data_IF_255762060387
#
_entry.id   IF_255762060387
#
_cell.length_a   1.000
_cell.length_b   1.000
_cell.length_c   1.000
_cell.angle_alpha   90.00
_cell.angle_beta   90.00
_cell.angle_gamma   90.00
#
_symmetry.space_group_name_H-M   'P 1'
#
loop_
_entity.id
_entity.type
_entity.pdbx_description
1 polymer ?
#
# COMPACT_ATOMS: atom_id res chain seq x y z
N UNK A 1 -17.73 -10.53 6.62
CA UNK A 1 -17.62 -9.86 5.60
C UNK A 1 -17.74 -10.44 4.29
N UNK A 2 -17.90 -11.79 3.96
CA UNK A 2 -17.91 -12.42 3.15
C UNK A 2 -19.61 -12.80 2.60
N UNK A 3 -20.60 -12.85 3.69
CA UNK A 3 -22.18 -13.08 3.45
C UNK A 3 -22.54 -12.16 2.79
N UNK A 4 -22.08 -11.34 3.28
CA UNK A 4 -23.05 -9.60 3.20
C UNK A 4 -22.34 -9.63 1.39
N UNK A 5 -21.58 -9.60 0.92
CA UNK A 5 -20.33 -8.79 0.10
C UNK A 5 -21.39 -9.72 -0.99
N UNK A 6 -21.52 -11.28 -0.86
CA UNK A 6 -22.01 -12.51 -1.78
C UNK A 6 -23.63 -12.24 -1.52
N UNK A 7 -24.26 -12.35 -0.72
CA UNK A 7 -25.68 -11.95 -1.36
C UNK A 7 -26.35 -10.61 -1.88
N UNK A 8 -25.52 -9.34 -1.49
CA UNK A 8 -25.71 -7.89 -2.17
C UNK A 8 -25.52 -8.49 -4.06
N UNK A 9 -24.06 -9.03 -4.22
CA UNK A 9 -24.17 -9.01 -5.41
C UNK A 9 -24.73 -9.82 -6.25
N UNK A 10 -25.19 -11.29 -5.19
CA UNK A 10 -26.45 -12.12 -6.14
C UNK A 10 -27.75 -11.65 -6.37
N UNK A 11 -28.29 -10.57 -4.99
CA UNK A 11 -29.80 -9.56 -5.39
C UNK A 11 -29.28 -9.09 -6.74
N UNK A 12 -28.23 -8.03 -6.60
CA UNK A 12 -27.93 -7.14 -7.80
C UNK A 12 -28.19 -7.86 -9.25
N UNK A 13 -27.73 -8.79 -9.18
CA UNK A 13 -27.25 -9.55 -10.28
C UNK A 13 -28.56 -10.07 -11.13
N UNK A 14 -29.17 -10.52 -9.75
CA UNK A 14 -30.51 -10.60 -10.44
C UNK A 14 -31.77 -9.87 -10.39
N UNK A 15 -31.46 -8.80 -9.92
CA UNK A 15 -32.24 -7.24 -10.51
C UNK A 15 -31.62 -7.17 -11.68
N UNK A 16 -30.68 -7.02 -12.13
CA UNK A 16 -30.07 -6.62 -13.47
C UNK A 16 -30.60 -7.41 -14.67
N UNK A 17 -30.58 -9.16 -14.07
CA UNK A 17 -31.08 -9.64 -15.16
C UNK A 17 -33.26 -9.74 -15.62
N UNK A 18 -33.45 -9.36 -13.96
CA UNK A 18 -35.03 -9.47 -14.51
C UNK A 18 -35.52 -7.59 -14.91
N UNK A 19 -34.54 -6.83 -14.71
CA UNK A 19 -34.62 -5.94 -15.83
C UNK A 19 -34.15 -5.75 -17.49
N UNK A 20 -33.31 -6.59 -17.56
CA UNK A 20 -33.06 -7.13 -19.31
C UNK A 20 -34.30 -7.92 -19.45
N UNK A 21 -34.73 -8.77 -18.85
CA UNK A 21 -35.94 -9.38 -19.44
C UNK A 21 -37.34 -8.88 -19.76
N UNK A 22 -37.49 -7.82 -18.56
CA UNK A 22 -38.46 -6.97 -18.73
C UNK A 22 -38.51 -6.22 -19.92
N UNK A 23 -37.12 -5.38 -20.56
CA UNK A 23 -36.85 -4.05 -21.81
C UNK A 23 -36.85 -5.31 -22.98
N UNK A 24 -36.98 -6.56 -23.20
CA UNK A 24 -36.68 -7.46 -24.38
C UNK A 24 -37.91 -7.93 -24.29
N UNK A 25 -38.94 -7.98 -23.15
CA UNK A 25 -40.38 -8.51 -23.64
C UNK A 25 -41.22 -6.60 -23.88
N UNK A 26 -40.73 -6.22 -23.55
CA UNK A 26 -41.21 -4.70 -23.70
C UNK A 26 -40.55 -4.04 -25.41
N UNK A 27 -40.01 -4.36 -25.76
CA UNK A 27 -39.55 -3.79 -26.93
C UNK A 27 -39.94 -5.17 -28.59
N UNK A 28 -40.47 -6.03 -27.90
CA UNK A 28 -41.20 -6.77 -28.76
C UNK A 28 -42.54 -6.03 -29.28
N UNK A 29 -42.59 -6.17 -30.52
CA UNK A 29 -43.76 -5.14 -31.31
C UNK A 29 -45.11 -6.25 -31.30
N UNK A 30 -46.43 -5.96 -30.48
CA UNK A 30 -46.86 -6.58 -30.79
C UNK A 30 -48.00 -6.72 -31.98
N UNK A 31 -47.30 -7.70 -32.74
CA UNK A 31 -47.93 -7.89 -33.74
C UNK A 31 -48.57 -9.66 -34.02
N UNK A 32 -49.82 -10.00 -33.04
CA UNK A 32 -49.99 -11.04 -32.68
C UNK A 32 -51.66 -11.02 -32.00
N UNK A 33 -52.30 -12.04 -32.84
CA UNK A 33 -54.06 -12.11 -32.65
C UNK A 33 -54.15 -12.77 -31.09
N UNK A 34 -54.70 -12.33 -29.97
CA UNK A 34 -54.43 -13.00 -28.76
C UNK A 34 -55.46 -14.43 -29.23
N UNK A 35 -54.75 -15.48 -29.60
CA UNK A 35 -55.32 -16.99 -29.63
C UNK A 35 -55.58 -17.16 -27.91
N UNK A 36 -56.57 -17.34 -27.08
CA UNK A 36 -57.04 -17.52 -25.82
C UNK A 36 -56.82 -19.33 -25.45
N UNK A 37 -55.28 -20.08 -25.25
CA UNK A 37 -54.93 -20.63 -24.36
C UNK A 37 -53.88 -20.96 -23.60
N UNK A 38 -54.16 -20.11 -22.92
CA UNK A 38 -53.34 -19.69 -21.32
C UNK A 38 -52.49 -20.71 -20.49
N UNK A 39 -51.10 -21.28 -21.23
CA UNK A 39 -50.59 -21.80 -20.32
C UNK A 39 -49.64 -21.02 -19.94
N UNK A 40 -49.58 -20.52 -18.78
CA UNK A 40 -48.69 -19.85 -18.12
C UNK A 40 -47.14 -20.55 -18.35
N UNK A 41 -46.35 -20.18 -19.25
CA UNK A 41 -44.90 -20.15 -19.33
C UNK A 41 -44.23 -20.25 -18.41
N UNK A 42 -43.80 -21.21 -17.96
CA UNK A 42 -42.84 -20.77 -16.14
C UNK A 42 -41.71 -20.41 -16.84
N UNK A 43 -41.36 -19.43 -16.87
CA UNK A 43 -40.10 -18.37 -16.97
C UNK A 43 -39.52 -18.67 -15.93
N UNK A 44 -38.75 -19.97 -16.06
CA UNK A 44 -37.58 -20.30 -15.59
C UNK A 44 -36.63 -19.12 -15.18
N UNK A 45 -36.68 -18.75 -13.63
CA UNK A 45 -36.19 -17.70 -13.16
C UNK A 45 -34.68 -17.60 -13.56
N UNK A 46 -34.30 -16.36 -13.62
CA UNK A 46 -32.79 -15.94 -14.65
C UNK A 46 -31.77 -16.74 -13.44
N UNK A 47 -31.21 -18.60 -14.47
CA UNK A 47 -30.05 -18.54 -14.22
C UNK A 47 -28.94 -18.10 -13.82
N UNK A 48 -28.36 -18.12 -13.38
CA UNK A 48 -26.49 -17.26 -12.86
C UNK A 48 -25.91 -18.53 -13.82
N UNK A 49 -25.23 -18.13 -14.56
CA UNK A 49 -24.06 -18.77 -15.68
C UNK A 49 -22.99 -18.92 -14.65
N UNK A 50 -22.07 -19.77 -14.95
CA UNK A 50 -20.78 -20.81 -14.16
C UNK A 50 -19.77 -19.04 -14.32
N UNK A 51 -19.87 -18.21 -15.18
CA UNK A 51 -18.90 -17.26 -15.26
C UNK A 51 -19.58 -16.52 -15.03
N UNK A 52 -20.17 -15.98 -14.71
CA UNK A 52 -21.23 -14.61 -13.51
C UNK A 52 -20.46 -15.23 -12.23
N UNK A 53 -20.58 -16.46 -12.08
CA UNK A 53 -20.38 -17.14 -10.61
C UNK A 53 -19.37 -17.30 -9.89
N UNK A 54 -18.43 -17.41 -10.98
CA UNK A 54 -17.15 -17.58 -11.02
C UNK A 54 -16.50 -16.08 -10.74
N UNK A 55 -16.83 -14.80 -11.52
CA UNK A 55 -16.80 -13.36 -11.54
C UNK A 55 -17.09 -12.63 -10.20
N UNK A 56 -18.62 -12.89 -10.05
CA UNK A 56 -18.87 -13.15 -8.40
C UNK A 56 -17.68 -13.41 -7.40
N UNK A 57 -17.66 -14.51 -7.28
CA UNK A 57 -16.71 -15.21 -6.37
C UNK A 57 -15.42 -14.39 -6.49
N UNK A 58 -14.95 -14.64 -7.28
CA UNK A 58 -13.42 -13.52 -7.49
C UNK A 58 -13.59 -12.13 -7.05
N UNK A 59 -14.83 -11.08 -7.17
CA UNK A 59 -14.80 -10.19 -6.31
C UNK A 59 -15.59 -10.17 -4.80
N UNK A 60 -16.09 -10.92 -4.26
CA UNK A 60 -16.46 -11.49 -3.04
C UNK A 60 -15.10 -11.32 -2.17
N UNK A 61 -14.00 -12.66 -2.85
CA UNK A 61 -12.54 -12.71 -2.58
C UNK A 61 -11.74 -11.56 -2.50
N UNK A 62 -11.84 -10.54 -3.43
CA UNK A 62 -11.35 -9.38 -3.46
C UNK A 62 -12.01 -8.54 -2.26
N UNK A 63 -13.08 -8.34 -2.24
CA UNK A 63 -13.90 -7.39 -1.09
C UNK A 63 -13.32 -8.20 0.46
N UNK A 64 -12.95 -8.91 0.92
CA UNK A 64 -12.60 -9.84 2.21
C UNK A 64 -11.16 -9.62 2.25
N UNK A 65 -10.68 -9.22 1.07
CA UNK A 65 -8.86 -9.21 0.87
C UNK A 65 -8.81 -7.29 1.53
N UNK A 66 -9.38 -6.71 0.42
CA UNK A 66 -9.43 -5.30 0.73
C UNK A 66 -9.95 -4.92 2.48
N UNK A 67 -11.15 -5.27 2.92
CA UNK A 67 -11.56 -6.00 4.13
C UNK A 67 -10.84 -5.74 5.33
N UNK A 68 -10.20 -6.79 5.34
CA UNK A 68 -8.80 -6.77 5.81
C UNK A 68 -7.86 -6.10 6.22
N UNK A 69 -7.57 -5.59 5.44
CA UNK A 69 -6.50 -4.19 5.43
C UNK A 69 -7.12 -3.15 5.87
N UNK A 70 -8.51 -2.87 5.57
CA UNK A 70 -9.27 -1.73 6.59
C UNK A 70 -9.18 -1.87 7.83
N UNK A 71 -9.17 -3.25 8.30
CA UNK A 71 -9.50 -3.09 9.59
C UNK A 71 -8.45 -3.17 10.11
N UNK A 72 -6.94 -3.77 9.69
CA UNK A 72 -5.62 -3.61 9.71
C UNK A 72 -4.88 -2.33 9.83
N UNK A 73 -5.28 -1.40 9.41
CA UNK A 73 -4.42 -0.11 9.07
C UNK A 73 -5.60 0.71 10.14
N UNK A 74 -6.66 0.44 10.00
CA UNK A 74 -8.00 1.20 11.11
C UNK A 74 -7.32 1.19 12.14
N UNK A 75 -7.10 -0.32 12.63
CA UNK A 75 -5.97 -0.75 14.19
C UNK A 75 -4.87 0.23 14.39
N UNK A 76 -4.16 0.35 13.50
CA UNK A 76 -2.68 0.66 13.48
C UNK A 76 -2.62 1.70 13.40
N UNK A 77 -3.78 3.05 13.46
CA UNK A 77 -4.03 3.93 13.22
C UNK A 77 -4.63 4.62 14.42
N UNK A 78 -5.28 3.61 14.79
CA UNK A 78 -5.57 4.06 16.42
C UNK A 78 -4.31 3.48 17.04
N UNK A 79 -3.58 2.91 17.16
CA UNK A 79 -2.67 2.28 18.04
C UNK A 79 -1.45 3.56 17.81
N UNK A 80 -1.18 4.27 16.58
CA UNK A 80 -0.71 5.41 16.16
C UNK A 80 -0.99 6.47 16.81
N UNK A 81 -1.89 6.77 16.83
CA UNK A 81 -2.80 7.84 17.56
C UNK A 81 -2.49 7.95 19.10
N UNK A 82 -2.59 6.49 19.84
CA UNK A 82 -2.47 6.48 20.88
C UNK A 82 -1.01 6.59 21.69
N UNK A 83 -0.20 6.05 20.58
CA UNK A 83 1.39 6.54 21.07
C UNK A 83 1.45 7.64 20.40
N UNK A 84 0.94 8.87 19.65
CA UNK A 84 1.41 9.76 19.47
C UNK A 84 0.58 10.93 20.78
N UNK A 85 -0.38 10.39 21.19
CA UNK A 85 -1.20 11.42 22.39
C UNK A 85 -0.33 10.96 23.79
N UNK A 86 0.40 10.18 23.97
CA UNK A 86 1.09 10.06 25.06
C UNK A 86 2.48 10.58 25.05
N UNK A 87 2.83 11.20 23.73
CA UNK A 87 4.01 12.07 23.31
C UNK A 87 3.72 13.44 23.55
N UNK A 88 5.29 13.77 24.52
CA UNK A 88 5.04 15.45 24.59
C UNK A 88 4.97 16.19 23.34
N UNK A 89 4.25 15.76 22.20
CA UNK A 89 4.38 16.58 20.61
C UNK A 89 2.95 16.83 20.54
N UNK A 90 2.74 18.40 20.19
CA UNK A 90 2.02 19.11 19.61
C UNK A 90 1.50 18.35 18.41
N UNK A 91 0.29 17.94 17.80
CA UNK A 91 -0.18 17.13 17.04
C UNK A 91 0.18 17.76 15.51
N UNK A 92 0.75 19.22 15.32
CA UNK A 92 0.46 19.87 14.42
C UNK A 92 1.94 21.08 14.36
N UNK A 93 2.81 21.09 15.54
CA UNK A 93 3.64 21.70 15.68
C UNK A 93 5.46 21.63 15.14
N UNK A 94 5.88 21.37 14.24
CA UNK A 94 7.02 20.32 13.70
C UNK A 94 8.08 21.07 14.73
N UNK A 95 8.26 21.75 15.41
CA UNK A 95 9.55 22.32 16.52
C UNK A 95 9.08 21.50 17.61
N UNK A 96 8.23 20.51 17.94
CA UNK A 96 8.01 20.08 18.87
C UNK A 96 8.19 18.76 19.05
N UNK A 97 8.33 18.45 17.64
CA UNK A 97 9.02 16.81 17.54
C UNK A 97 10.28 16.84 17.62
N UNK A 98 10.96 17.99 18.10
CA UNK A 98 12.74 18.27 18.39
C UNK A 98 13.32 18.40 19.76
N UNK A 99 11.98 18.94 20.52
CA UNK A 99 11.90 18.80 21.77
C UNK A 99 12.77 17.71 22.50
N UNK A 100 13.91 17.84 23.43
CA UNK A 100 14.95 16.66 23.67
C UNK A 100 15.54 15.79 23.66
N UNK A 101 15.93 15.72 21.88
CA UNK A 101 16.60 15.28 21.18
C UNK A 101 18.14 15.12 21.79
N UNK A 102 18.59 14.01 21.48
CA UNK A 102 18.37 12.92 21.16
C UNK A 102 17.45 12.20 22.07
N UNK A 103 16.31 11.44 21.69
CA UNK A 103 15.31 10.66 22.46
C UNK A 103 15.57 9.10 23.43
N UNK A 104 16.49 9.47 24.29
CA UNK A 104 17.53 8.05 25.02
C UNK A 104 17.01 7.87 26.31
N UNK A 105 15.58 7.05 26.38
CA UNK A 105 15.22 5.72 26.08
C UNK A 105 13.84 6.10 25.78
N UNK A 106 13.93 5.06 24.35
CA UNK A 106 12.91 5.40 23.93
C UNK A 106 11.54 4.50 24.57
N UNK A 107 10.40 4.46 24.56
CA UNK A 107 9.25 3.99 25.36
C UNK A 107 8.79 2.98 24.58
N UNK A 108 8.50 2.11 25.29
CA UNK A 108 8.31 0.65 24.86
C UNK A 108 6.84 0.54 23.70
N UNK A 109 5.96 1.40 24.22
CA UNK A 109 5.04 1.44 22.86
C UNK A 109 5.24 1.99 21.65
N UNK A 110 6.53 2.96 21.84
CA UNK A 110 6.91 3.48 20.66
C UNK A 110 7.82 2.49 20.13
N UNK A 111 8.28 1.74 20.50
CA UNK A 111 9.11 0.96 19.81
C UNK A 111 8.26 -0.69 19.23
N UNK A 112 7.49 -0.73 20.26
CA UNK A 112 6.47 -1.60 19.50
C UNK A 112 5.67 -1.34 18.36
N UNK A 113 5.25 -0.32 18.41
CA UNK A 113 4.82 0.71 17.01
C UNK A 113 5.33 0.44 16.05
N UNK A 114 7.04 0.91 16.08
CA UNK A 114 7.56 1.15 14.85
C UNK A 114 8.09 -0.13 14.43
N UNK A 115 8.43 -1.36 14.83
CA UNK A 115 8.36 -2.75 14.69
C UNK A 115 7.35 -2.96 14.08
N UNK A 116 6.06 -3.42 15.00
CA UNK A 116 4.85 -4.29 14.10
C UNK A 116 4.92 -3.45 12.08
N UNK A 117 4.85 -2.04 12.42
CA UNK A 117 4.73 -1.04 11.05
C UNK A 117 5.66 -1.52 9.95
N UNK A 118 7.29 -1.58 11.04
CA UNK A 118 7.92 -2.01 10.00
C UNK A 118 7.79 -3.64 9.10
N UNK A 119 7.26 -3.99 10.28
CA UNK A 119 7.02 -5.87 10.18
C UNK A 119 6.05 -6.05 8.81
N UNK A 120 4.91 -5.52 9.20
CA UNK A 120 3.91 -5.06 8.27
C UNK A 120 4.39 -4.37 6.44
N UNK A 121 5.09 -3.22 6.61
CA UNK A 121 5.74 -3.43 5.28
C UNK A 121 6.48 -3.78 4.56
N UNK A 122 7.21 -4.53 5.39
CA UNK A 122 7.72 -6.12 5.17
C UNK A 122 6.97 -7.56 4.59
N UNK A 123 6.13 -7.16 5.48
CA UNK A 123 5.06 -8.30 4.61
C UNK A 123 4.10 -8.24 3.35
N UNK A 124 3.91 -6.45 3.36
CA UNK A 124 3.44 -5.80 1.69
C UNK A 124 4.46 -6.28 0.89
N UNK A 125 5.81 -6.38 0.85
CA UNK A 125 6.37 -6.36 -0.04
C UNK A 125 6.61 -7.86 -0.67
N UNK A 126 6.12 -8.91 0.58
CA UNK A 126 6.04 -10.37 -0.22
C UNK A 126 4.38 -10.10 -0.33
N UNK A 127 3.44 -10.10 0.23
CA UNK A 127 2.41 -10.23 -0.72
C UNK A 127 2.13 -9.74 -2.35
N UNK A 128 2.75 -8.29 -2.71
CA UNK A 128 2.39 -7.76 -4.16
C UNK A 128 3.61 -8.69 -4.79
N UNK A 129 4.55 -9.23 -4.28
CA UNK A 129 5.52 -9.90 -5.26
C UNK A 129 4.68 -11.80 -5.48
N UNK A 130 4.09 -12.33 -4.54
CA UNK A 130 3.17 -13.14 -4.52
C UNK A 130 1.59 -13.01 -5.45
N UNK A 131 1.18 -11.91 -5.90
CA UNK A 131 0.70 -11.28 -6.25
C UNK A 131 0.40 -10.88 -7.75
N UNK A 132 -0.53 -11.09 -9.04
CA UNK A 132 -0.48 -11.03 -10.18
C UNK A 132 0.52 -9.88 -10.64
N UNK A 133 1.44 -9.80 -11.63
CA UNK A 133 2.12 -8.44 -11.77
C UNK A 133 0.83 -7.74 -12.12
N UNK A 134 0.81 -6.47 -11.99
CA UNK A 134 -0.20 -5.25 -13.05
C UNK A 134 0.90 -4.24 -12.85
N UNK A 135 0.42 -3.05 -14.31
CA UNK A 135 0.97 -2.33 -14.97
C UNK A 135 1.78 -1.66 -13.88
N UNK A 136 1.11 -1.37 -12.42
CA UNK A 136 1.78 -0.65 -11.45
C UNK A 136 2.41 -1.52 -10.62
N UNK A 137 2.60 -2.57 -10.58
CA UNK A 137 3.64 -3.16 -9.24
C UNK A 137 5.22 -2.88 -9.03
N UNK A 138 5.87 -2.06 -10.04
CA UNK A 138 7.23 -1.51 -9.91
C UNK A 138 7.36 -0.59 -9.31
N UNK A 139 6.06 0.28 -9.38
CA UNK A 139 5.79 1.68 -8.61
C UNK A 139 5.25 1.14 -7.39
N UNK A 140 4.60 0.52 -6.90
CA UNK A 140 4.76 0.67 -5.76
C UNK A 140 5.41 -0.52 -5.02
N UNK A 141 6.26 -1.38 -5.51
CA UNK A 141 7.36 -2.22 -5.00
C UNK A 141 8.36 -0.91 -5.21
N UNK A 142 8.79 -0.38 -5.35
CA UNK A 142 9.49 1.18 -5.06
C UNK A 142 9.26 1.78 -4.27
N UNK A 143 8.01 1.93 -4.18
CA UNK A 143 7.35 2.74 -2.56
C UNK A 143 7.80 2.48 -1.85
N UNK A 144 6.88 0.77 -1.58
CA UNK A 144 7.36 0.37 -0.05
C UNK A 144 8.97 0.11 0.29
N UNK A 145 9.84 -0.38 -0.55
CA UNK A 145 11.48 -0.20 -0.22
C UNK A 145 11.71 1.15 0.36
N UNK A 146 11.52 2.28 -0.21
CA UNK A 146 12.16 3.36 0.38
C UNK A 146 11.07 3.44 1.44
N UNK A 147 9.76 3.70 1.18
CA UNK A 147 8.97 3.31 2.84
C UNK A 147 9.82 2.83 4.18
N UNK A 148 10.00 1.41 3.71
CA UNK A 148 10.69 0.76 5.03
C UNK A 148 12.21 0.91 5.00
N UNK A 149 13.03 1.47 4.14
CA UNK A 149 14.21 2.02 4.39
C UNK A 149 14.53 3.49 5.31
N UNK A 150 13.47 4.07 4.72
CA UNK A 150 12.96 5.81 5.65
C UNK A 150 12.56 5.17 7.04
N UNK A 151 11.99 4.26 6.84
CA UNK A 151 11.75 3.70 8.60
C UNK A 151 13.12 3.19 9.07
N UNK A 152 13.50 2.21 8.87
CA UNK A 152 14.77 1.92 9.48
C UNK A 152 16.00 3.23 9.53
N UNK A 153 15.85 3.83 8.72
CA UNK A 153 16.70 5.24 8.99
C UNK A 153 16.17 5.83 10.10
N UNK A 154 15.12 6.62 10.36
CA UNK A 154 14.38 7.11 11.56
C UNK A 154 14.48 6.04 12.67
N UNK A 155 14.66 5.10 12.53
CA UNK A 155 14.87 4.19 13.95
C UNK A 155 16.34 4.33 14.55
N UNK A 156 17.46 4.18 13.33
CA UNK A 156 19.14 4.12 13.35
C UNK A 156 19.35 5.62 14.06
N UNK A 157 19.05 6.87 13.63
CA UNK A 157 19.36 7.86 13.58
C UNK A 157 18.47 8.36 14.79
N UNK A 158 17.66 7.60 15.40
CA UNK A 158 16.47 8.18 17.11
C UNK A 158 15.82 8.99 17.06
N UNK A 159 15.71 9.35 15.22
CA UNK A 159 14.54 10.06 14.77
C UNK A 159 12.91 9.70 14.69
N UNK A 160 12.48 8.75 16.11
CA UNK A 160 11.42 8.07 15.96
C UNK A 160 10.12 9.04 16.01
N UNK A 161 10.59 10.00 16.91
CA UNK A 161 9.25 10.86 17.22
C UNK A 161 8.38 11.83 16.19
N UNK A 162 9.62 12.19 14.80
CA UNK A 162 9.52 12.48 13.21
C UNK A 162 8.60 11.46 12.59
N UNK A 163 9.22 10.54 12.48
CA UNK A 163 8.86 9.63 11.84
C UNK A 163 7.40 8.58 12.26
N UNK A 164 7.20 8.67 13.61
CA UNK A 164 5.79 8.23 14.04
C UNK A 164 4.74 8.75 13.72
N UNK A 165 4.99 10.52 13.44
CA UNK A 165 4.12 11.81 12.70
C UNK A 165 3.79 11.06 11.50
N UNK A 166 4.78 10.89 10.81
CA UNK A 166 4.93 10.76 9.32
C UNK A 166 4.07 9.47 8.98
N UNK A 167 4.23 8.40 10.14
CA UNK A 167 3.80 7.43 10.07
C UNK A 167 2.02 7.10 9.75
N UNK A 168 1.37 7.84 10.65
CA UNK A 168 0.09 7.80 11.14
C UNK A 168 -0.12 9.20 10.00
N UNK A 169 0.72 10.08 9.64
CA UNK A 169 -0.44 10.98 8.41
C UNK A 169 -0.09 9.85 6.85
N UNK A 170 0.34 9.25 6.79
CA UNK A 170 0.67 8.41 5.45
C UNK A 170 -0.14 7.30 5.54
N UNK A 171 -0.18 6.62 6.73
CA UNK A 171 -1.35 5.58 7.05
C UNK A 171 -2.87 5.77 6.67
N UNK A 172 -2.96 7.34 7.18
CA UNK A 172 -4.63 7.38 7.52
C UNK A 172 -5.03 7.38 5.89
N UNK A 173 -3.78 7.73 4.82
CA UNK A 173 -4.72 7.24 3.04
C UNK A 173 -4.50 5.96 3.05
N UNK A 174 -4.22 5.28 3.31
CA UNK A 174 -4.04 3.95 3.62
C UNK A 174 -5.60 3.04 3.92
N UNK A 175 -6.13 3.69 4.49
CA UNK A 175 -7.55 2.94 5.00
C UNK A 175 -8.82 3.50 3.99
N UNK A 176 -8.03 4.58 3.20
CA UNK A 176 -9.52 5.27 2.09
C UNK A 176 -9.76 4.84 1.57
N UNK A 177 -8.38 4.45 0.62
CA UNK A 177 -8.28 4.16 -0.61
C UNK A 177 -8.88 1.95 -0.38
N UNK A 178 -8.41 1.13 0.09
CA UNK A 178 -9.11 -0.23 0.58
C UNK A 178 -10.91 0.26 0.28
N UNK A 179 -10.80 0.88 1.29
CA UNK A 179 -12.45 1.51 1.69
C UNK A 179 -13.04 1.66 0.59
N UNK A 180 -12.39 2.80 -0.50
CA UNK A 180 -13.04 3.06 -1.63
C UNK A 180 -13.23 2.01 -2.67
N UNK A 181 -12.30 0.82 -2.68
CA UNK A 181 -12.04 -0.36 -3.49
C UNK A 181 -13.07 -0.97 -3.17
N UNK A 182 -13.62 -1.05 -1.90
CA UNK A 182 -14.50 -1.96 -1.26
C UNK A 182 -15.90 -1.78 -1.42
N UNK A 183 -16.09 0.13 -1.39
CA UNK A 183 -17.72 0.56 -2.21
C UNK A 183 -17.49 0.18 -3.83
N UNK A 184 -16.53 0.27 -4.41
CA UNK A 184 -16.60 -0.27 -5.90
C UNK A 184 -17.48 -1.56 -5.86
N UNK A 185 -16.56 -2.64 -5.35
CA UNK A 185 -17.39 -3.65 -5.96
C UNK A 185 -18.39 -3.98 -4.85
N UNK A 186 -18.66 -3.08 -4.36
CA UNK A 186 -20.11 -3.56 -3.89
C UNK A 186 -21.31 -2.42 -5.13
N UNK A 187 -21.10 -2.38 -6.06
CA UNK A 187 -21.47 -1.26 -7.13
C UNK A 187 -21.88 -0.02 -6.19
N UNK A 188 -21.73 0.38 -5.26
CA UNK A 188 -21.82 2.03 -4.94
C UNK A 188 -21.05 2.85 -5.66
N UNK A 189 -21.83 3.36 -6.69
CA UNK A 189 -21.23 3.96 -7.10
C UNK A 189 -21.27 5.97 -6.53
N UNK A 190 -22.09 6.54 -5.83
CA UNK A 190 -21.93 7.78 -4.95
C UNK A 190 -20.99 7.75 -3.80
N UNK A 191 -20.94 6.59 -2.74
CA UNK A 191 -20.12 6.14 -1.70
C UNK A 191 -18.32 6.28 -2.24
N UNK A 192 -18.45 5.58 -3.59
CA UNK A 192 -16.96 4.93 -4.21
C UNK A 192 -16.06 6.32 -4.78
N UNK A 193 -17.38 7.56 -5.19
CA UNK A 193 -16.74 8.73 -5.85
C UNK A 193 -16.34 9.85 -4.38
N UNK A 194 -17.60 9.51 -3.78
CA UNK A 194 -17.26 10.50 -2.31
C UNK A 194 -16.12 9.59 -1.75
N UNK A 195 -15.64 9.21 -1.53
CA UNK A 195 -14.53 8.44 -0.97
C UNK A 195 -13.28 8.59 -1.37
N UNK A 196 -13.24 8.63 -2.96
CA UNK A 196 -12.24 8.62 -3.71
C UNK A 196 -11.85 9.81 -3.83
N UNK A 197 -12.98 11.27 -3.81
CA UNK A 197 -12.21 12.92 -3.40
C UNK A 197 -11.81 12.66 -2.02
N UNK A 198 -12.47 11.82 -1.32
CA UNK A 198 -11.87 12.26 0.63
C UNK A 198 -10.24 11.68 0.49
N UNK A 199 -10.33 10.69 -0.44
CA UNK A 199 -8.75 10.19 -0.43
C UNK A 199 -8.12 10.97 -1.26
N UNK A 200 -8.15 12.02 -1.94
CA UNK A 200 -7.45 12.35 -3.01
C UNK A 200 -7.22 13.70 -2.43
N UNK A 201 -8.59 14.57 -1.64
CA UNK A 201 -7.51 15.78 -0.81
C UNK A 201 -6.77 15.43 0.19
N UNK A 202 -6.77 14.25 1.18
CA UNK A 202 -6.28 13.83 2.07
C UNK A 202 -5.38 13.73 1.40
N UNK A 203 -4.89 12.29 0.57
CA UNK A 203 -3.56 12.51 0.14
C UNK A 203 -2.55 14.08 -0.27
N UNK A 204 -3.43 14.49 -0.82
CA UNK A 204 -2.59 15.94 -1.27
C UNK A 204 -2.31 16.36 -0.14
N UNK A 205 -3.20 16.74 1.11
CA UNK A 205 -2.96 17.69 2.27
C UNK A 205 -1.52 16.89 3.00
N UNK A 206 -1.74 15.59 3.06
CA UNK A 206 -0.28 14.67 3.83
C UNK A 206 0.99 14.68 2.98
N UNK A 207 0.74 14.36 1.96
CA UNK A 207 2.04 14.41 0.94
C UNK A 207 2.58 15.66 0.51
N UNK A 208 1.69 16.19 0.33
CA UNK A 208 2.54 17.61 -0.15
C UNK A 208 2.37 18.81 0.65
N UNK A 209 1.31 18.48 1.86
CA UNK A 209 1.45 19.94 2.52
C UNK A 209 2.22 19.73 3.88
N UNK A 210 2.04 18.25 4.48
CA UNK A 210 2.13 17.82 6.23
C UNK A 210 3.47 17.47 5.83
N UNK A 211 4.20 16.20 4.81
CA UNK A 211 4.95 15.58 4.74
C UNK A 211 6.40 16.79 4.06
N UNK A 212 6.17 18.13 3.15
CA UNK A 212 7.33 19.05 3.03
C UNK A 212 7.37 19.54 3.99
N UNK A 213 6.25 20.43 4.92
CA UNK A 213 6.63 21.38 6.47
C UNK A 213 7.45 20.02 6.94
N UNK A 214 7.37 18.46 7.28
CA UNK A 214 7.80 18.25 7.90
C UNK A 214 9.62 18.29 7.37
N UNK A 215 9.71 17.95 6.58
CA UNK A 215 11.33 18.04 5.84
C UNK A 215 12.03 19.06 5.86
N UNK A 216 10.82 20.34 5.47
CA UNK A 216 11.36 22.02 5.62
C UNK A 216 11.98 22.14 7.17
N UNK A 217 11.08 21.47 8.24
CA UNK A 217 11.38 21.68 9.39
C UNK A 217 12.60 20.75 9.98
N UNK A 218 12.61 19.68 9.50
CA UNK A 218 14.24 19.07 9.53
C UNK A 218 14.98 19.71 8.90
N UNK A 219 15.01 20.08 8.02
CA UNK A 219 16.09 20.53 7.55
C UNK A 219 16.67 21.96 8.23
N UNK A 220 15.54 22.61 8.10
CA UNK A 220 15.95 24.45 9.32
C UNK A 220 16.79 24.19 9.96
N UNK A 221 16.53 23.21 11.31
CA UNK A 221 17.07 22.13 12.38
C UNK A 221 18.35 22.22 12.27
N UNK A 222 18.15 21.24 11.20
CA UNK A 222 19.50 20.91 10.71
C UNK A 222 20.86 21.87 10.23
N UNK A 223 19.99 22.42 9.30
CA UNK A 223 20.92 23.43 9.02
C UNK A 223 21.33 24.90 9.75
N UNK A 224 20.75 25.15 11.18
CA UNK A 224 21.29 25.56 12.28
C UNK A 224 22.27 24.79 13.14
N UNK A 225 22.29 23.18 13.35
CA UNK A 225 23.11 22.67 14.29
C UNK A 225 23.87 22.39 13.29
N UNK A 226 24.21 22.66 11.67
CA UNK A 226 25.68 22.31 11.10
C UNK A 226 26.10 23.63 11.14
N UNK A 227 25.75 25.15 11.02
CA UNK A 227 26.48 26.14 11.25
C UNK A 227 26.95 26.50 12.59
N UNK A 228 25.95 26.05 13.38
CA UNK A 228 26.38 26.27 15.17
C UNK A 228 27.77 25.49 15.26
N UNK A 229 28.04 23.99 14.83
CA UNK A 229 28.98 23.20 14.33
C UNK A 229 29.97 23.27 13.68
N UNK A 230 30.35 23.80 12.86
CA UNK A 230 30.95 24.07 11.69
C UNK A 230 31.55 23.41 11.01
N UNK A 231 30.76 21.96 11.04
CA UNK A 231 31.21 21.04 10.08
C UNK A 231 30.50 20.96 8.47
N UNK A 232 30.72 20.93 7.47
CA UNK A 232 30.62 20.73 6.19
C UNK A 232 29.56 19.89 5.60
N UNK A 233 28.35 20.46 4.77
CA UNK A 233 27.25 19.38 4.48
C UNK A 233 27.32 18.50 4.06
N UNK A 234 28.15 18.09 3.83
CA UNK A 234 28.64 16.89 2.69
C UNK A 234 28.53 15.37 3.01
N UNK A 235 28.86 15.15 4.75
CA UNK A 235 29.08 14.22 5.56
C UNK A 235 27.70 13.02 5.25
N UNK A 236 26.25 13.58 5.12
CA UNK A 236 25.23 13.59 5.32
C UNK A 236 24.88 12.85 4.05
N UNK A 237 25.04 13.63 3.47
CA UNK A 237 24.92 13.39 1.43
C UNK A 237 25.09 11.91 1.36
N UNK A 238 26.35 11.85 2.09
CA UNK A 238 27.43 10.55 1.58
C UNK A 238 26.64 9.19 2.63
N UNK A 239 25.88 9.39 3.30
CA UNK A 239 25.70 8.72 4.71
C UNK A 239 23.84 8.23 3.87
N UNK A 240 23.18 9.34 3.43
CA UNK A 240 21.88 8.94 2.77
C UNK A 240 22.12 8.54 1.15
N UNK A 241 23.27 8.81 0.58
CA UNK A 241 23.83 7.91 -0.75
C UNK A 241 24.19 6.83 -0.29
N UNK A 242 25.00 6.47 1.06
CA UNK A 242 25.14 5.31 1.52
C UNK A 242 23.88 4.39 1.60
N UNK A 243 23.20 4.50 2.42
CA UNK A 243 21.77 4.10 2.90
C UNK A 243 20.78 3.48 1.37
N UNK A 244 20.88 4.64 0.39
CA UNK A 244 20.43 4.11 -1.06
C UNK A 244 21.19 3.52 -1.82
N UNK A 245 23.01 3.62 -1.70
CA UNK A 245 23.17 2.24 -2.42
C UNK A 245 23.10 0.75 -1.44
N UNK A 246 22.62 0.55 -0.48
CA UNK A 246 22.64 -0.62 0.08
C UNK A 246 20.92 -1.09 -0.52
N UNK A 247 20.37 0.04 -0.71
CA UNK A 247 19.39 -0.65 -1.47
C UNK A 247 18.98 -1.07 -2.73
N UNK A 248 19.99 -0.36 -4.02
CA UNK A 248 20.44 -0.48 -4.60
C UNK A 248 21.24 -1.59 -5.24
N UNK A 249 21.18 -2.43 -4.00
CA UNK A 249 22.06 -3.67 -4.00
C UNK A 249 22.94 -3.99 -4.84
N UNK A 250 24.02 -2.67 -5.21
CA UNK A 250 25.34 -2.69 -5.42
C UNK A 250 26.32 -2.84 -5.18
N UNK A 251 26.71 -3.74 -4.53
CA UNK A 251 27.71 -4.22 -3.67
C UNK A 251 27.64 -6.01 -3.29
N UNK A 252 27.36 -6.80 -4.48
CA UNK A 252 27.11 -8.29 -4.64
C UNK A 252 27.59 -8.98 -5.81
N UNK A 253 27.87 -8.18 -6.56
CA UNK A 253 28.57 -9.14 -7.86
C UNK A 253 29.68 -7.62 -8.46
N UNK A 254 31.06 -8.14 -7.50
CA UNK A 254 31.78 -7.81 -8.20
C UNK A 254 33.31 -9.59 -7.62
N UNK A 255 32.85 -10.42 -6.81
CA UNK A 255 33.53 -11.25 -6.17
C UNK A 255 33.55 -12.48 -6.80
N UNK A 256 33.21 -12.63 -8.08
CA UNK A 256 32.81 -14.19 -8.64
C UNK A 256 32.68 -14.05 -9.83
N UNK A 257 34.26 -13.84 -10.44
CA UNK A 257 34.76 -14.14 -11.86
C UNK A 257 35.87 -14.23 -11.99
N UNK A 258 36.68 -15.03 -11.31
CA UNK A 258 38.36 -15.25 -11.52
C UNK A 258 38.66 -16.80 -10.60
N UNK A 259 38.04 -17.60 -11.18
CA UNK A 259 38.36 -19.15 -11.17
C UNK A 259 37.80 -20.61 -11.62
N UNK A 260 37.89 -20.10 -12.98
CA UNK A 260 37.48 -21.76 -13.54
C UNK A 260 38.39 -21.22 -15.41
N UNK A 261 39.29 -22.19 -15.45
CA UNK A 261 39.71 -22.43 -16.73
C UNK A 261 41.19 -22.03 -17.40
N UNK A 262 41.84 -23.04 -16.76
CA UNK A 262 42.93 -23.50 -17.84
C UNK A 262 43.56 -25.01 -17.25
N UNK A 263 43.31 -25.92 -17.53
CA UNK A 263 43.40 -27.29 -17.57
C UNK A 263 43.56 -27.85 -19.34
N UNK A 264 44.53 -27.77 -19.47
CA UNK A 264 45.11 -29.16 -20.70
C UNK A 264 45.81 -28.25 -22.04
N UNK A 265 47.08 -28.44 -21.92
CA UNK A 265 47.66 -29.49 -22.91
C UNK A 265 48.95 -29.29 -23.20
N UNK A 266 49.70 -30.85 -22.24
CA UNK A 266 50.61 -31.91 -22.65
C UNK A 266 51.93 -31.37 -23.48
N UNK A 267 53.26 -31.25 -22.89
CA UNK A 267 54.50 -32.09 -23.28
C UNK A 267 54.96 -31.12 -24.32
N UNK A 268 56.05 -30.87 -24.07
CA UNK A 268 57.56 -31.67 -24.95
C UNK A 268 59.16 -30.50 -24.30
N UNK A 269 59.75 -31.85 -23.47
CA UNK A 269 61.68 -31.75 -23.84
C UNK A 269 62.02 -30.65 -24.17
N UNK A 270 63.22 -30.60 -23.14
CA UNK A 270 64.66 -30.84 -23.05
C UNK A 270 65.33 -28.84 -23.97
N UNK A 271 65.86 -28.62 -23.08
CA UNK A 271 67.97 -28.62 -23.35
C UNK A 271 68.30 -27.05 -22.28
N UNK A 272 69.25 -27.71 -21.73
CA UNK A 272 70.37 -27.09 -21.56
C UNK A 272 70.40 -25.27 -21.45
N UNK A 273 70.65 -25.08 -19.94
CA UNK A 273 71.53 -23.83 -19.59
C UNK A 273 71.78 -23.56 -17.70
#
# INVERSE_FOLDING_TARGET
MEPFARWKLTRDLMRSKKRKALLLNGNGKANGVPNGNGHAVHVDGPEISKREARKMHRSVLRFAEQGWSVIYYTCQWCFGLYVHHNLPTAVLNPVNVWINFPHYPLAGPVKLYYLLQTAFYLHQILIINAEARRKDHWQMMIHHVITVALMAGSYFYNYTRVGCLIMILMDWCDIILPLAKMFRYLSMSTLCDATFVIFLLSWLVTRHGLFILAIMATWEVWSHACHASGHPIDVVLDDLSSCMAVVSGKGAEDERSDDEGDGDSAVESKKDQ
#
